data_IF_241836252672
#
_entry.id   IF_241836252672
#
_cell.length_a   1.000
_cell.length_b   1.000
_cell.length_c   1.000
_cell.angle_alpha   90.00
_cell.angle_beta   90.00
_cell.angle_gamma   90.00
#
_symmetry.space_group_name_H-M   'P 1'
#
loop_
_entity.id
_entity.type
_entity.pdbx_description
1 polymer ?
#
# COMPACT_ATOMS: atom_id res chain seq x y z
N UNK A 1 13.51 -14.49 -13.53
CA UNK A 1 12.54 -13.21 -13.16
C UNK A 1 13.40 -12.17 -12.87
N UNK A 2 12.82 -11.00 -13.30
CA UNK A 2 13.85 -9.66 -13.34
C UNK A 2 13.91 -9.29 -11.60
N UNK A 3 14.89 -8.07 -11.46
CA UNK A 3 14.73 -7.72 -10.10
C UNK A 3 13.25 -6.92 -10.03
N UNK A 4 12.63 -6.36 -10.88
CA UNK A 4 11.50 -5.48 -11.28
C UNK A 4 10.49 -6.64 -11.15
N UNK A 5 10.58 -7.74 -11.40
CA UNK A 5 9.51 -8.89 -11.21
C UNK A 5 9.15 -9.32 -10.20
N UNK A 6 10.77 -9.17 -8.98
CA UNK A 6 10.60 -9.92 -7.86
C UNK A 6 10.11 -8.77 -6.84
N UNK A 7 10.41 -7.46 -6.75
CA UNK A 7 9.77 -6.68 -6.03
C UNK A 7 7.80 -6.66 -6.46
N UNK A 8 7.76 -6.82 -7.73
CA UNK A 8 6.03 -5.98 -7.59
C UNK A 8 5.67 -7.33 -7.47
N UNK A 9 6.15 -8.90 -7.33
CA UNK A 9 5.70 -9.97 -6.35
C UNK A 9 5.08 -9.70 -5.10
N UNK A 10 6.47 -8.76 -4.29
CA UNK A 10 6.30 -8.54 -2.81
C UNK A 10 5.28 -7.43 -2.88
N UNK A 11 5.26 -6.72 -3.50
CA UNK A 11 4.14 -5.55 -3.44
C UNK A 11 2.72 -6.61 -3.78
N UNK A 12 2.69 -7.74 -4.54
CA UNK A 12 1.40 -8.08 -4.59
C UNK A 12 1.20 -9.13 -3.67
N UNK A 13 2.20 -9.62 -2.92
CA UNK A 13 1.98 -10.58 -1.29
C UNK A 13 1.39 -9.42 -0.36
N UNK A 14 2.24 -8.51 0.02
CA UNK A 14 1.70 -7.21 0.77
C UNK A 14 -0.07 -7.08 0.13
N UNK A 15 -0.18 -6.53 -0.37
CA UNK A 15 -1.41 -6.30 -1.28
C UNK A 15 -2.70 -7.27 -1.03
N UNK A 16 -2.51 -8.90 -0.93
CA UNK A 16 -3.38 -9.99 -0.43
C UNK A 16 -3.02 -10.16 0.85
N UNK A 17 -2.16 -9.60 1.76
CA UNK A 17 -2.57 -9.20 3.21
C UNK A 17 -2.95 -8.71 3.65
N UNK A 18 -2.92 -7.50 3.13
CA UNK A 18 -3.89 -6.22 3.29
C UNK A 18 -5.67 -6.73 3.52
N UNK A 19 -5.97 -7.15 1.88
CA UNK A 19 -7.31 -7.94 1.47
C UNK A 19 -7.55 -8.78 2.39
N UNK A 20 -6.86 -9.76 2.97
CA UNK A 20 -6.93 -10.52 3.89
C UNK A 20 -6.96 -9.84 5.19
N UNK A 21 -6.28 -9.36 5.63
CA UNK A 21 -6.25 -8.64 7.15
C UNK A 21 -7.07 -7.78 7.86
N UNK A 22 -8.13 -6.59 6.20
CA UNK A 22 -8.76 -5.99 6.61
C UNK A 22 -10.10 -5.99 6.05
N UNK A 23 -9.54 -6.52 4.55
CA UNK A 23 -11.51 -7.02 4.01
C UNK A 23 -11.39 -6.08 2.29
N UNK A 24 -11.94 -6.21 1.40
CA UNK A 24 -12.11 -5.46 0.56
C UNK A 24 -13.20 -4.41 0.98
N UNK A 25 -13.94 -4.29 1.42
CA UNK A 25 -14.82 -3.72 2.21
C UNK A 25 -14.22 -2.19 2.71
N UNK A 26 -13.17 -2.65 3.75
CA UNK A 26 -12.18 -1.58 4.24
C UNK A 26 -11.68 -0.62 3.34
N UNK A 27 -11.11 -1.18 2.22
CA UNK A 27 -10.74 -0.09 1.14
C UNK A 27 -11.67 0.26 0.96
N UNK A 28 -13.01 0.28 0.42
CA UNK A 28 -13.88 1.07 -0.47
C UNK A 28 -14.59 2.01 1.10
N UNK A 29 -14.39 1.90 1.96
CA UNK A 29 -14.54 2.68 2.89
C UNK A 29 -13.89 4.28 3.27
N UNK A 30 -12.76 4.15 2.28
CA UNK A 30 -11.63 5.36 2.42
C UNK A 30 -12.26 6.27 1.04
N UNK A 31 -12.13 7.72 1.49
CA UNK A 31 -12.31 8.63 0.34
C UNK A 31 -10.49 9.15 0.21
N UNK A 32 -10.22 9.84 -0.62
CA UNK A 32 -8.82 10.17 -0.95
C UNK A 32 -8.32 10.91 0.13
N UNK A 33 -8.83 11.53 0.89
CA UNK A 33 -7.64 11.82 1.98
C UNK A 33 -7.41 11.01 3.30
N UNK A 34 -8.20 9.73 3.08
CA UNK A 34 -7.86 8.86 4.15
C UNK A 34 -6.83 8.36 3.60
N UNK A 35 -6.90 7.89 2.44
CA UNK A 35 -5.56 7.07 1.33
C UNK A 35 -4.85 7.92 1.42
N UNK A 36 -4.43 8.97 1.29
CA UNK A 36 -3.13 9.67 1.71
C UNK A 36 -2.61 9.65 2.76
N UNK A 37 -3.63 9.68 3.79
CA UNK A 37 -3.51 10.02 5.41
C UNK A 37 -2.55 8.50 5.44
N UNK A 38 -2.94 7.40 5.11
CA UNK A 38 -2.63 5.96 5.35
C UNK A 38 -0.91 6.09 4.98
N UNK A 39 -1.11 6.31 3.40
CA UNK A 39 0.45 6.42 2.86
C UNK A 39 1.12 7.60 3.56
N UNK A 40 0.85 8.52 3.93
CA UNK A 40 1.56 9.45 4.67
C UNK A 40 1.72 9.31 6.05
N UNK A 41 1.35 8.40 6.77
CA UNK A 41 1.55 7.41 8.22
C UNK A 41 2.87 6.61 8.20
N UNK A 42 3.32 5.74 6.65
CA UNK A 42 4.17 4.89 6.09
C UNK A 42 5.36 6.21 5.65
N UNK A 43 5.61 6.98 4.93
CA UNK A 43 6.04 7.76 4.58
C UNK A 43 6.96 8.87 5.64
N UNK A 44 5.80 9.05 6.92
CA UNK A 44 6.60 9.73 8.40
C UNK A 44 7.32 9.05 8.64
N UNK A 45 6.96 7.26 8.86
CA UNK A 45 7.74 6.04 9.30
C UNK A 45 9.53 5.77 8.29
N UNK A 46 9.40 6.39 7.40
CA UNK A 46 10.37 6.15 6.33
C UNK A 46 11.27 7.38 6.61
N UNK A 47 11.06 8.96 6.92
CA UNK A 47 11.38 10.34 7.04
C UNK A 47 11.91 10.48 8.66
N UNK A 48 11.42 9.45 9.73
CA UNK A 48 11.20 9.69 11.16
C UNK A 48 12.96 9.97 11.48
N UNK A 49 13.20 10.05 12.33
CA UNK A 49 14.63 11.12 13.14
C UNK A 49 15.07 9.67 13.28
N UNK A 50 14.86 8.66 13.12
CA UNK A 50 15.26 6.97 13.59
C UNK A 50 16.22 6.29 12.62
N UNK A 51 16.98 5.87 12.95
CA UNK A 51 18.36 4.93 12.05
C UNK A 51 17.99 3.80 11.55
N UNK A 52 17.10 3.98 10.26
CA UNK A 52 16.36 3.04 9.58
C UNK A 52 17.36 2.00 8.61
N UNK A 53 17.24 0.29 9.39
CA UNK A 53 18.00 -0.23 8.11
C UNK A 53 17.31 -0.04 6.74
N UNK A 54 18.48 -0.64 5.99
CA UNK A 54 18.10 -0.77 4.68
C UNK A 54 16.66 -1.57 4.26
N UNK A 55 16.70 -2.87 4.86
CA UNK A 55 15.70 -3.84 4.68
C UNK A 55 14.36 -2.87 5.22
N UNK A 56 13.96 -2.57 6.36
CA UNK A 56 13.26 -1.76 6.85
C UNK A 56 12.59 -0.92 5.68
N UNK A 57 13.76 -0.09 5.49
CA UNK A 57 13.13 1.08 4.19
C UNK A 57 12.66 0.77 3.08
N UNK A 58 13.08 -0.74 2.82
CA UNK A 58 12.49 -1.29 1.40
C UNK A 58 10.70 -1.93 1.87
N UNK A 59 11.23 -2.71 2.98
CA UNK A 59 10.18 -3.01 3.74
C UNK A 59 8.74 -1.92 3.44
N UNK A 60 9.00 -0.67 3.72
CA UNK A 60 8.28 0.30 4.02
C UNK A 60 8.12 1.09 2.82
N UNK A 61 8.62 1.13 1.46
CA UNK A 61 8.56 1.66 0.08
C UNK A 61 7.69 0.16 -0.48
N UNK A 62 7.48 -1.09 -0.27
CA UNK A 62 6.78 -2.48 -0.45
C UNK A 62 5.27 -1.93 0.10
N UNK A 63 4.83 -1.81 1.55
CA UNK A 63 3.78 -1.12 1.76
C UNK A 63 3.17 -0.36 0.76
N UNK A 64 3.98 1.13 0.94
CA UNK A 64 3.42 2.52 0.61
C UNK A 64 3.20 2.25 -1.34
N UNK A 65 3.83 1.11 -1.62
CA UNK A 65 3.16 0.90 -3.00
C UNK A 65 2.31 0.41 -3.22
N UNK A 66 2.16 -1.35 -2.33
CA UNK A 66 0.59 -1.57 -1.46
C UNK A 66 -0.64 -0.64 -1.34
N UNK A 67 -0.35 0.11 -0.83
CA UNK A 67 -1.10 1.19 -0.16
C UNK A 67 -2.06 2.03 -1.56
N UNK A 68 -0.92 2.56 -2.52
CA UNK A 68 -1.03 3.50 -3.56
C UNK A 68 -2.22 2.38 -4.30
N UNK A 69 -1.64 0.93 -4.41
CA UNK A 69 -2.53 -0.13 -5.13
C UNK A 69 -3.49 0.04 -4.88
N UNK A 70 -3.93 -0.21 -3.81
CA UNK A 70 -5.65 -0.59 -2.93
C UNK A 70 -6.15 0.72 -3.46
N UNK A 71 -5.92 1.64 -3.39
CA UNK A 71 -6.35 3.35 -3.15
C UNK A 71 -7.07 2.94 -4.90
N UNK A 72 -6.21 2.97 -5.81
CA UNK A 72 -6.35 3.32 -7.58
C UNK A 72 -7.56 2.12 -7.52
N UNK A 73 -7.68 0.48 -6.90
CA UNK A 73 -8.24 0.13 -6.70
C UNK A 73 -9.98 0.39 -6.71
N UNK A 74 -9.79 1.02 -5.14
CA UNK A 74 -10.81 1.28 -4.65
C UNK A 74 -11.31 2.57 -5.67
N UNK A 75 -10.68 3.71 -5.61
CA UNK A 75 -11.04 4.34 -6.99
C UNK A 75 -11.88 4.31 -7.88
N UNK A 76 -11.10 2.97 -9.09
CA UNK A 76 -11.43 1.82 -10.35
C UNK A 76 -12.85 1.23 -9.90
N UNK A 77 -13.06 0.79 -8.83
CA UNK A 77 -14.21 0.20 -8.62
C UNK A 77 -15.76 1.05 -7.86
N UNK A 78 -15.48 2.27 -7.50
CA UNK A 78 -16.12 3.25 -7.14
C UNK A 78 -16.78 3.68 -8.50
N UNK A 79 -16.24 3.94 -9.79
CA UNK A 79 -16.62 3.97 -11.04
C UNK A 79 -17.58 2.69 -11.79
N UNK A 80 -17.62 1.47 -11.33
CA UNK A 80 -18.65 0.50 -11.50
C UNK A 80 -19.66 0.71 -11.05
N UNK A 81 -20.98 1.07 -11.94
CA UNK A 81 -22.23 0.94 -11.37
C UNK A 81 -22.85 -0.49 -11.33
N UNK A 82 -23.28 -0.95 -10.04
CA UNK A 82 -23.86 -2.63 -9.78
C UNK A 82 -24.83 -2.80 -10.73
#
# INVERSE_FOLDING_TARGET
>A
MSKLGKVLAEVHDEREWQIKHWGAAYDQGHDLEDWLRLIDQRMQKLHGDGVITPLRRRFLLIKIAALAAAAVEAFDNEDLPF
#
